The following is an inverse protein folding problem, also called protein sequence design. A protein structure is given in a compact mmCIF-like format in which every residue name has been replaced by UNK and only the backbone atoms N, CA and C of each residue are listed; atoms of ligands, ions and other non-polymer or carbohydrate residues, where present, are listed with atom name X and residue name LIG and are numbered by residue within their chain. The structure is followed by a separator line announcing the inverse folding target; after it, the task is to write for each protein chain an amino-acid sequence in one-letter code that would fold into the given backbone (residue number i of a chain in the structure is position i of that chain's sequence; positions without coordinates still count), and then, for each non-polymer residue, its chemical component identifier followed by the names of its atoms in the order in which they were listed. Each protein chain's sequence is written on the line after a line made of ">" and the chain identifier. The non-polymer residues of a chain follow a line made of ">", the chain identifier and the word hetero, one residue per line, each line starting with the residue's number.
data_IF_325931160327
#
_entry.id   IF_325931160327
#
_cell.length_a   1.000
_cell.length_b   1.000
_cell.length_c   1.000
_cell.angle_alpha   90.00
_cell.angle_beta   90.00
_cell.angle_gamma   90.00
#
_symmetry.space_group_name_H-M   'P 1'
#
loop_
_entity.id
_entity.type
_entity.pdbx_description
1 polymer ?
#
# COMPACT_ATOMS: atom_id res chain seq x y z
N UNK A 1 -15.03 -20.23 7.32
CA UNK A 1 -15.37 -19.44 5.97
C UNK A 1 -13.84 -19.61 5.55
N UNK A 2 -12.82 -20.42 4.55
CA UNK A 2 -12.27 -20.61 4.20
C UNK A 2 -11.42 -19.21 4.01
N UNK A 3 -10.11 -18.98 4.38
CA UNK A 3 -9.45 -18.17 4.25
C UNK A 3 -8.28 -18.10 3.22
N UNK A 4 -8.29 -18.79 1.91
CA UNK A 4 -8.19 -19.89 1.01
C UNK A 4 -8.00 -19.19 -0.05
N UNK A 5 -6.65 -19.34 -0.92
CA UNK A 5 -6.77 -18.60 -2.23
C UNK A 5 -7.01 -19.60 -3.23
N UNK A 6 -7.78 -18.59 -3.75
CA UNK A 6 -8.32 -19.62 -5.43
C UNK A 6 -7.82 -19.24 -6.82
N UNK A 7 -7.53 -20.22 -7.08
CA UNK A 7 -6.22 -20.00 -8.38
C UNK A 7 -7.68 -20.71 -9.99
N UNK A 8 -7.72 -19.47 -10.54
CA UNK A 8 -8.41 -20.07 -11.64
C UNK A 8 -7.71 -20.18 -12.79
N UNK A 9 -7.71 -21.49 -13.50
CA UNK A 9 -6.89 -21.83 -14.95
C UNK A 9 -7.90 -21.96 -15.90
N UNK A 10 -7.41 -21.85 -17.45
CA UNK A 10 -7.85 -22.08 -18.34
C UNK A 10 -8.25 -23.56 -18.40
N UNK A 11 -8.24 -24.19 -19.81
CA UNK A 11 -8.55 -25.32 -20.46
C UNK A 11 -7.17 -25.97 -20.33
N UNK A 12 -5.92 -25.34 -20.69
CA UNK A 12 -5.00 -26.14 -20.47
C UNK A 12 -4.33 -25.93 -18.93
N UNK A 13 -4.64 -25.80 -18.28
CA UNK A 13 -4.45 -26.14 -16.77
C UNK A 13 -3.61 -25.19 -16.78
N UNK A 14 -3.24 -23.95 -17.20
CA UNK A 14 -2.59 -22.72 -16.65
C UNK A 14 -3.43 -21.65 -16.00
N UNK A 15 -2.47 -21.48 -14.86
CA UNK A 15 -3.64 -20.19 -14.21
C UNK A 15 -3.17 -18.82 -14.46
N UNK A 16 -4.50 -18.22 -14.83
CA UNK A 16 -4.82 -17.18 -15.54
C UNK A 16 -5.57 -15.82 -14.54
N UNK A 17 -5.47 -16.10 -13.48
CA UNK A 17 -6.33 -15.52 -12.43
C UNK A 17 -6.01 -16.18 -11.00
N UNK A 18 -6.09 -15.40 -9.38
CA UNK A 18 -6.32 -15.18 -8.23
C UNK A 18 -7.12 -14.99 -7.78
N UNK A 19 -8.12 -15.62 -7.07
CA UNK A 19 -8.98 -15.06 -6.42
C UNK A 19 -8.82 -14.92 -5.05
N UNK A 20 -8.30 -13.29 -4.20
CA UNK A 20 -7.72 -13.32 -2.32
C UNK A 20 -9.13 -12.87 -1.56
N UNK A 21 -8.96 -12.87 -0.53
CA UNK A 21 -9.25 -12.13 0.66
C UNK A 21 -8.66 -10.64 0.42
N UNK A 22 -9.93 -9.37 0.70
CA UNK A 22 -9.66 -8.13 0.58
C UNK A 22 -8.45 -7.81 1.43
N UNK A 23 -8.56 -8.75 2.59
CA UNK A 23 -7.09 -7.92 3.47
C UNK A 23 -6.31 -8.52 3.56
N UNK A 24 -5.67 -9.71 2.43
CA UNK A 24 -5.19 -10.53 1.84
C UNK A 24 -4.04 -9.29 0.87
N UNK A 25 -4.81 -8.88 0.13
CA UNK A 25 -4.98 -7.99 -0.95
C UNK A 25 -4.29 -6.61 -0.70
N UNK A 26 -5.35 -6.04 0.58
CA UNK A 26 -4.86 -4.73 0.90
C UNK A 26 -3.14 -4.88 1.76
N UNK A 27 -2.62 -6.08 2.30
CA UNK A 27 -1.30 -6.19 3.01
C UNK A 27 -0.41 -6.52 1.85
N UNK A 28 -0.98 -7.33 0.78
CA UNK A 28 0.14 -7.77 -0.64
C UNK A 28 0.50 -5.56 -0.87
N UNK A 29 -0.61 -4.92 -1.23
CA UNK A 29 -0.45 -3.93 -1.80
C UNK A 29 0.01 -2.89 -1.24
N UNK A 30 0.01 -3.11 0.54
CA UNK A 30 0.92 -2.09 1.01
C UNK A 30 2.40 -2.18 1.16
N UNK A 31 2.70 -3.57 0.79
CA UNK A 31 4.20 -4.10 0.50
C UNK A 31 4.65 -2.90 -0.76
N UNK A 32 3.56 -3.23 -1.61
CA UNK A 32 4.20 -2.78 -3.09
C UNK A 32 4.24 -1.33 -3.01
N UNK A 33 3.48 -0.61 -2.78
CA UNK A 33 3.22 0.88 -2.67
C UNK A 33 4.61 1.51 -1.49
N UNK A 34 4.48 0.84 -0.46
CA UNK A 34 5.67 1.25 0.36
C UNK A 34 7.50 0.71 -0.47
N UNK A 35 7.30 -0.65 -1.63
CA UNK A 35 8.46 -0.81 -1.84
C UNK A 35 8.94 0.47 -3.22
N UNK A 36 7.57 0.89 -4.04
CA UNK A 36 7.73 1.65 -4.77
C UNK A 36 8.61 3.30 -4.00
N UNK A 37 7.78 3.48 -2.95
CA UNK A 37 8.74 4.41 -2.11
C UNK A 37 10.23 4.45 -2.01
N UNK A 38 10.07 3.05 -1.07
CA UNK A 38 11.93 2.82 -0.68
C UNK A 38 12.77 2.69 -2.24
N UNK A 39 12.31 2.56 -3.12
CA UNK A 39 13.54 2.56 -4.60
C UNK A 39 14.06 3.61 -4.74
N UNK A 40 13.80 5.34 -4.31
CA UNK A 40 14.40 6.11 -4.18
C UNK A 40 15.10 6.41 -2.99
N UNK A 41 16.13 6.70 -2.84
CA UNK A 41 16.96 7.07 -1.40
C UNK A 41 16.20 8.20 -0.63
N UNK A 42 16.60 9.53 -1.71
CA UNK A 42 15.81 10.55 -0.79
C UNK A 42 14.50 10.07 -0.30
N UNK A 43 13.64 9.50 -1.06
CA UNK A 43 11.83 9.06 -0.74
C UNK A 43 12.02 8.29 0.22
N UNK A 44 13.02 6.82 0.44
CA UNK A 44 13.10 6.35 1.85
C UNK A 44 13.37 7.10 3.12
N UNK A 45 14.79 8.02 2.79
CA UNK A 45 14.58 9.20 3.80
C UNK A 45 13.66 10.04 4.34
N UNK A 46 12.65 10.41 3.68
CA UNK A 46 11.82 11.13 3.91
C UNK A 46 10.27 10.28 4.36
N UNK A 47 10.64 9.23 4.25
CA UNK A 47 9.46 8.04 4.98
C UNK A 47 9.86 7.63 6.00
N UNK A 48 11.17 7.42 5.99
CA UNK A 48 11.77 6.83 8.00
C UNK A 48 11.26 8.49 8.95
N UNK A 49 12.16 9.30 8.00
CA UNK A 49 11.67 10.68 9.11
C UNK A 49 10.23 11.28 9.00
N UNK A 50 9.54 10.98 8.58
CA UNK A 50 7.35 10.85 8.92
C UNK A 50 7.11 10.18 10.08
N UNK A 51 7.95 8.58 9.61
CA UNK A 51 7.14 7.86 10.65
C UNK A 51 7.63 8.15 12.09
N UNK A 52 8.91 8.98 12.09
CA UNK A 52 9.52 9.25 13.42
C UNK A 52 8.68 10.53 13.98
N UNK A 53 8.15 11.23 13.18
CA UNK A 53 7.37 12.71 13.62
C UNK A 53 6.44 12.04 14.68
N UNK A 54 6.15 12.97 16.07
CA UNK A 54 4.91 13.00 16.78
C UNK A 54 4.29 13.96 17.01
N UNK A 55 4.62 15.09 15.88
CA UNK A 55 3.83 16.33 15.88
C UNK A 55 3.73 16.58 14.08
N UNK A 56 2.42 17.61 14.11
CA UNK A 56 1.47 17.74 12.75
C UNK A 56 0.99 19.30 13.05
N UNK A 57 0.31 19.24 12.13
CA UNK A 57 -0.12 20.35 11.86
C UNK A 57 -2.27 19.75 11.76
N UNK A 58 -3.45 20.64 11.94
CA UNK A 58 -4.20 19.75 11.90
C UNK A 58 -4.42 20.29 10.15
N UNK A 59 -6.15 19.58 10.03
CA UNK A 59 -6.21 19.52 8.57
C UNK A 59 -6.74 21.32 8.30
N UNK A 60 -7.48 22.02 8.71
CA UNK A 60 -7.68 22.98 8.81
C UNK A 60 -6.57 24.12 8.94
N UNK A 61 -5.61 23.33 9.32
CA UNK A 61 -3.96 24.80 9.58
C UNK A 61 -3.58 24.04 8.13
N UNK A 62 -3.40 22.87 7.73
CA UNK A 62 -3.03 22.86 6.22
C UNK A 62 -3.71 23.56 5.33
N UNK A 63 -5.25 23.48 5.06
CA UNK A 63 -5.58 23.88 4.25
C UNK A 63 -5.61 25.55 4.11
N UNK A 64 -5.71 26.22 5.24
CA UNK A 64 -5.20 27.73 5.16
C UNK A 64 -3.44 27.85 4.97
N UNK A 65 -2.88 27.17 5.14
CA UNK A 65 -1.87 27.39 4.59
C UNK A 65 -1.17 27.22 3.03
N UNK A 66 -1.73 25.88 2.57
CA UNK A 66 -1.95 25.62 1.43
C UNK A 66 -2.87 26.70 0.07
N UNK A 67 -3.98 27.30 0.91
CA UNK A 67 -4.79 28.16 0.00
C UNK A 67 -6.14 27.12 -0.34
N UNK A 68 -6.49 26.35 -0.10
CA UNK A 68 -7.45 25.10 -0.36
C UNK A 68 -8.55 25.04 0.95
#
# INVERSE_FOLDING_TARGET
>A
MTNALQYICDSEGQTISVVVPIAFWQELMAERETAYLLSSPTMKERLLAARKRRDGISLDSACEKLGI
#
